data_IF_677495655222
#
_entry.id   IF_677495655222
#
_cell.length_a   1.000
_cell.length_b   1.000
_cell.length_c   1.000
_cell.angle_alpha   90.00
_cell.angle_beta   90.00
_cell.angle_gamma   90.00
#
_symmetry.space_group_name_H-M   'P 1'
#
loop_
_entity.id
_entity.type
_entity.pdbx_description
1 polymer ?
#
# COMPACT_ATOMS: atom_id res chain seq x y z
N UNK A 1 -25.98 37.00 -33.09
CA UNK A 1 -26.25 35.44 -32.34
C UNK A 1 -26.48 35.32 -31.58
N UNK A 2 -28.10 35.18 -31.41
CA UNK A 2 -28.47 35.19 -29.67
C UNK A 2 -28.38 33.73 -29.20
N UNK A 3 -27.74 34.26 -27.58
CA UNK A 3 -27.92 32.66 -26.85
C UNK A 3 -29.05 32.45 -26.13
N UNK A 4 -29.54 31.43 -25.84
CA UNK A 4 -30.52 31.11 -25.45
C UNK A 4 -30.72 30.41 -23.65
N UNK A 5 -31.08 31.40 -22.51
CA UNK A 5 -31.27 31.47 -21.52
C UNK A 5 -32.40 30.06 -21.37
N UNK A 6 -31.80 29.40 -20.13
CA UNK A 6 -32.53 28.69 -19.64
C UNK A 6 -32.16 28.33 -18.39
N UNK A 7 -32.70 29.25 -17.44
CA UNK A 7 -32.42 29.12 -15.88
C UNK A 7 -33.88 29.18 -15.39
N UNK A 8 -34.83 28.43 -15.22
CA UNK A 8 -35.39 28.32 -14.08
C UNK A 8 -36.73 27.47 -14.06
N UNK A 9 -36.81 26.71 -13.03
CA UNK A 9 -38.01 25.85 -12.23
C UNK A 9 -37.67 24.42 -12.27
N UNK A 10 -37.58 23.58 -11.14
CA UNK A 10 -38.72 23.65 -9.82
C UNK A 10 -37.63 23.20 -8.47
N UNK A 11 -38.05 23.92 -7.33
CA UNK A 11 -37.42 23.38 -6.19
C UNK A 11 -38.98 22.16 -5.75
N UNK A 12 -38.02 20.79 -5.44
CA UNK A 12 -39.24 19.85 -4.90
C UNK A 12 -39.40 20.55 -3.41
N UNK A 13 -40.31 20.71 -2.97
CA UNK A 13 -40.98 20.71 -1.87
C UNK A 13 -41.33 19.73 -0.70
N UNK A 14 -40.72 19.85 0.38
CA UNK A 14 -40.97 18.87 1.62
C UNK A 14 -42.00 17.75 1.60
N UNK A 15 -41.44 16.66 1.19
CA UNK A 15 -42.42 15.05 1.42
C UNK A 15 -43.11 15.33 3.09
N UNK A 16 -44.22 15.50 3.09
CA UNK A 16 -44.54 15.23 4.25
C UNK A 16 -44.68 13.42 4.65
N UNK A 17 -44.24 13.16 5.12
CA UNK A 17 -43.45 11.36 5.62
C UNK A 17 -44.78 11.10 6.61
N UNK A 18 -46.05 10.46 6.03
CA UNK A 18 -46.86 9.93 6.68
C UNK A 18 -46.48 8.57 7.36
N UNK A 19 -46.06 8.17 8.59
CA UNK A 19 -45.39 6.87 9.31
C UNK A 19 -46.67 5.73 9.63
N UNK A 20 -46.70 4.94 8.66
CA UNK A 20 -47.48 4.00 8.72
C UNK A 20 -47.30 3.08 10.38
N UNK A 21 -48.29 2.76 10.73
CA UNK A 21 -48.22 1.90 12.29
C UNK A 21 -48.30 0.90 11.57
N UNK A 22 -47.25 0.19 12.59
CA UNK A 22 -47.14 -1.14 12.72
C UNK A 22 -47.40 -2.24 13.42
N UNK A 23 -48.67 -2.62 13.36
CA UNK A 23 -49.39 -3.93 14.75
C UNK A 23 -48.30 -4.69 15.51
N UNK A 24 -48.63 -4.30 16.59
CA UNK A 24 -47.20 -4.95 17.81
C UNK A 24 -47.37 -6.88 17.53
N UNK A 25 -47.13 -7.64 16.95
CA UNK A 25 -47.34 -9.22 17.39
C UNK A 25 -46.27 -9.82 18.47
N UNK A 26 -46.37 -9.76 19.76
CA UNK A 26 -45.27 -10.36 20.86
C UNK A 26 -44.66 -11.30 20.59
N UNK A 27 -43.84 -11.88 20.86
CA UNK A 27 -42.48 -12.96 20.57
C UNK A 27 -43.27 -14.26 21.19
N UNK A 28 -42.46 -15.19 19.98
CA UNK A 28 -42.36 -16.11 20.62
C UNK A 28 -40.84 -17.17 19.63
N UNK A 29 -39.53 -17.02 20.53
CA UNK A 29 -38.98 -18.03 20.23
C UNK A 29 -38.88 -19.81 19.69
N UNK A 30 -38.43 -20.28 19.41
CA UNK A 30 -37.04 -20.32 19.82
C UNK A 30 -35.79 -20.44 19.34
N UNK A 31 -34.99 -20.20 19.28
CA UNK A 31 -33.47 -20.27 19.09
C UNK A 31 -33.12 -22.01 18.77
N UNK A 32 -32.39 -21.69 17.67
CA UNK A 32 -31.24 -23.02 17.41
C UNK A 32 -30.47 -22.38 16.88
N UNK A 33 -28.98 -21.64 18.10
CA UNK A 33 -27.63 -21.97 17.72
C UNK A 33 -26.98 -23.27 16.98
N UNK A 34 -27.21 -23.45 15.62
CA UNK A 34 -26.94 -23.99 14.91
C UNK A 34 -26.14 -22.80 13.73
N UNK A 35 -24.88 -22.85 14.05
CA UNK A 35 -23.99 -21.89 13.14
C UNK A 35 -24.75 -22.36 11.61
N UNK A 36 -25.32 -21.76 10.82
CA UNK A 36 -25.72 -22.07 9.59
C UNK A 36 -24.05 -22.12 8.36
N UNK A 37 -23.12 -23.68 8.66
CA UNK A 37 -22.48 -24.00 7.80
C UNK A 37 -22.46 -23.53 6.53
N UNK A 38 -22.59 -22.68 5.37
CA UNK A 38 -22.63 -22.33 4.04
C UNK A 38 -22.20 -23.28 3.40
N UNK A 39 -22.68 -24.20 2.31
CA UNK A 39 -21.86 -24.94 1.56
C UNK A 39 -20.88 -24.82 0.66
N UNK A 40 -19.92 -25.10 0.38
CA UNK A 40 -18.14 -25.04 -0.34
C UNK A 40 -18.87 -24.59 -1.93
N UNK A 41 -20.34 -25.74 -2.28
CA UNK A 41 -20.56 -25.46 -3.46
C UNK A 41 -21.89 -24.39 -3.68
N UNK A 42 -21.83 -23.42 -3.02
CA UNK A 42 -23.00 -22.08 -2.59
C UNK A 42 -22.05 -21.03 -3.96
N UNK A 43 -22.65 -20.21 -4.86
CA UNK A 43 -22.36 -19.15 -5.15
C UNK A 43 -21.18 -18.42 -4.78
N UNK A 44 -20.55 -17.45 -5.34
CA UNK A 44 -19.61 -17.07 -4.21
C UNK A 44 -20.11 -15.75 -3.49
N UNK A 45 -20.78 -15.29 -4.35
CA UNK A 45 -21.38 -13.98 -3.42
C UNK A 45 -22.31 -14.23 -2.58
N UNK A 46 -22.72 -15.81 -2.28
CA UNK A 46 -23.58 -15.98 -1.12
C UNK A 46 -22.84 -16.47 0.02
N UNK A 47 -21.32 -17.33 -0.06
CA UNK A 47 -20.08 -17.52 0.87
C UNK A 47 -19.72 -15.99 1.31
N UNK A 48 -19.43 -14.51 0.71
CA UNK A 48 -19.24 -13.63 0.95
C UNK A 48 -20.02 -12.62 1.73
N UNK A 49 -21.51 -13.08 1.30
CA UNK A 49 -22.33 -12.83 2.67
C UNK A 49 -22.24 -13.13 3.69
N UNK A 50 -22.76 -14.54 3.85
CA UNK A 50 -22.02 -15.25 4.84
C UNK A 50 -20.96 -14.74 5.30
N UNK A 51 -20.20 -14.76 5.28
CA UNK A 51 -18.95 -14.22 6.36
C UNK A 51 -19.20 -12.57 6.40
N UNK A 52 -19.80 -11.88 5.92
CA UNK A 52 -19.82 -10.25 5.92
C UNK A 52 -21.24 -10.16 7.34
N UNK A 53 -22.37 -11.02 7.29
CA UNK A 53 -23.14 -11.46 8.29
C UNK A 53 -22.57 -12.10 9.45
N UNK A 54 -21.77 -13.21 9.39
CA UNK A 54 -20.50 -13.63 10.48
C UNK A 54 -20.02 -12.40 11.16
N UNK A 55 -19.37 -11.64 10.26
CA UNK A 55 -18.59 -10.45 10.94
C UNK A 55 -19.18 -9.09 11.73
N UNK A 56 -20.65 -9.40 11.44
CA UNK A 56 -21.56 -8.27 12.03
C UNK A 56 -21.84 -8.71 13.01
N UNK A 57 -22.24 -9.85 12.94
CA UNK A 57 -22.97 -10.42 14.57
C UNK A 57 -21.65 -11.06 15.31
N UNK A 58 -20.31 -10.96 14.70
CA UNK A 58 -19.32 -11.20 16.14
C UNK A 58 -19.23 -9.75 16.74
N UNK A 59 -19.75 -8.40 16.15
CA UNK A 59 -19.52 -7.19 16.90
C UNK A 59 -19.00 -6.55 16.16
N UNK A 60 -18.04 -6.64 14.94
CA UNK A 60 -17.82 -5.43 14.31
C UNK A 60 -18.57 -4.87 13.36
N UNK A 61 -18.64 -3.71 13.47
CA UNK A 61 -19.82 -2.81 12.32
C UNK A 61 -19.10 -2.78 11.20
N UNK A 62 -18.15 -3.31 9.93
CA UNK A 62 -17.62 -3.96 8.97
C UNK A 62 -17.05 -4.70 9.01
N UNK A 63 -17.15 -5.70 7.87
CA UNK A 63 -16.05 -6.44 7.29
C UNK A 63 -14.34 -6.35 7.18
N UNK A 64 -15.15 -5.12 6.60
CA UNK A 64 -13.36 -4.18 6.60
C UNK A 64 -12.40 -4.19 8.01
N UNK A 65 -13.18 -3.98 8.73
CA UNK A 65 -13.04 -3.70 10.54
C UNK A 65 -12.38 -5.17 10.77
N UNK A 66 -13.23 -6.17 10.89
CA UNK A 66 -12.70 -7.59 11.06
C UNK A 66 -11.43 -7.98 10.42
N UNK A 67 -11.18 -7.48 9.22
CA UNK A 67 -10.34 -7.99 8.45
C UNK A 67 -9.08 -7.40 9.29
N UNK A 68 -8.94 -5.93 9.44
CA UNK A 68 -8.15 -5.02 10.02
C UNK A 68 -7.82 -5.37 11.46
N UNK A 69 -8.26 -5.86 11.75
CA UNK A 69 -8.31 -6.49 13.39
C UNK A 69 -7.79 -7.77 13.43
N UNK A 70 -7.75 -8.60 12.33
CA UNK A 70 -7.33 -9.50 12.46
C UNK A 70 -6.14 -9.32 11.41
N UNK A 71 -5.19 -8.03 11.03
CA UNK A 71 -4.32 -8.53 10.62
C UNK A 71 -3.33 -7.30 11.92
N UNK A 72 -3.94 -6.69 12.50
CA UNK A 72 -3.03 -5.46 12.97
C UNK A 72 -3.15 -5.71 14.71
N UNK A 73 -3.72 -6.47 15.56
CA UNK A 73 -4.47 -6.71 16.42
C UNK A 73 -2.78 -7.61 17.11
N UNK A 74 -2.73 -7.62 18.50
CA UNK A 74 -1.65 -8.94 18.35
C UNK A 74 -2.46 -10.01 19.51
N UNK A 75 -2.58 -11.08 18.99
CA UNK A 75 -3.12 -11.82 20.06
C UNK A 75 -2.12 -13.04 20.98
N UNK A 76 -3.12 -13.69 21.77
CA UNK A 76 -1.80 -14.35 22.59
C UNK A 76 -1.22 -14.92 21.79
N UNK A 77 0.11 -15.18 22.24
CA UNK A 77 1.23 -16.15 21.64
C UNK A 77 0.87 -17.86 21.70
N UNK A 78 0.05 -18.05 22.20
CA UNK A 78 0.17 -20.03 22.89
C UNK A 78 -1.32 -19.68 21.56
N UNK A 79 -2.00 -19.00 21.32
CA UNK A 79 -3.21 -19.15 20.51
C UNK A 79 -3.05 -19.54 18.92
N UNK A 80 -3.80 -20.91 18.77
CA UNK A 80 -3.65 -20.82 17.11
C UNK A 80 -4.03 -19.70 16.09
N UNK A 81 -4.62 -19.19 16.86
CA UNK A 81 -4.87 -17.31 15.94
C UNK A 81 -3.64 -16.85 15.71
N UNK A 82 -2.79 -16.27 16.44
CA UNK A 82 -1.20 -15.56 16.57
C UNK A 82 -0.37 -16.91 15.23
N UNK A 83 -0.84 -17.79 15.49
CA UNK A 83 0.39 -18.51 14.11
C UNK A 83 -0.50 -18.38 12.82
N UNK A 84 -1.52 -18.52 12.90
CA UNK A 84 -2.08 -18.57 11.97
C UNK A 84 -2.21 -17.32 11.17
N UNK A 85 -2.53 -15.95 12.26
CA UNK A 85 -2.21 -14.83 11.49
C UNK A 85 -0.70 -14.27 11.45
N UNK A 86 0.33 -14.72 11.84
CA UNK A 86 1.81 -14.79 11.52
C UNK A 86 1.96 -15.18 10.04
N UNK A 87 1.52 -16.70 9.75
CA UNK A 87 1.27 -17.50 8.53
C UNK A 87 0.86 -16.39 7.49
N UNK A 88 -0.45 -15.83 7.76
CA UNK A 88 -1.44 -15.11 7.04
C UNK A 88 -0.46 -13.82 6.48
N UNK A 89 0.12 -12.98 7.39
CA UNK A 89 0.82 -11.90 6.96
C UNK A 89 2.09 -11.73 6.26
N UNK A 90 2.76 -13.48 6.31
CA UNK A 90 4.27 -13.75 5.77
C UNK A 90 3.86 -14.40 4.31
N UNK A 91 2.54 -15.00 4.01
CA UNK A 91 2.34 -15.90 2.91
C UNK A 91 1.34 -15.34 1.78
N UNK A 92 0.17 -15.03 2.66
CA UNK A 92 -1.06 -14.76 2.47
C UNK A 92 -1.63 -13.04 2.02
N UNK A 93 -0.89 -12.50 2.58
CA UNK A 93 -1.26 -10.79 2.66
C UNK A 93 -0.62 -10.60 1.18
N UNK A 94 0.89 -11.01 1.18
CA UNK A 94 1.22 -10.61 0.17
C UNK A 94 0.85 -10.99 -1.45
N UNK A 95 -0.07 -12.26 -1.21
CA UNK A 95 -1.25 -12.83 -2.60
C UNK A 95 -1.95 -12.04 -2.73
N UNK A 96 -3.38 -11.77 -1.54
CA UNK A 96 -3.88 -10.66 -1.35
C UNK A 96 -3.59 -9.53 -2.20
N UNK A 97 -2.37 -8.56 -1.39
CA UNK A 97 -2.19 -7.04 -1.93
C UNK A 97 -1.70 -7.40 -3.33
N UNK A 98 -1.16 -8.82 -3.83
CA UNK A 98 -1.10 -8.59 -5.36
C UNK A 98 -2.05 -8.69 -6.41
N UNK A 99 -3.43 -9.52 -5.64
CA UNK A 99 -4.71 -9.42 -6.92
C UNK A 99 -5.23 -8.54 -6.74
N UNK A 100 -5.21 -7.52 -5.41
CA UNK A 100 -6.23 -6.21 -5.36
C UNK A 100 -5.87 -4.96 -6.20
N UNK A 101 -3.96 -5.34 -6.17
CA UNK A 101 -3.72 -3.91 -7.06
C UNK A 101 -3.73 -4.68 -8.92
N UNK A 102 -3.85 -5.97 -8.62
CA UNK A 102 -4.24 -6.44 -10.34
C UNK A 102 -5.81 -6.26 -10.71
N UNK A 103 -7.10 -6.71 -9.82
CA UNK A 103 -7.84 -5.93 -9.91
C UNK A 103 -8.41 -4.55 -9.88
N UNK A 104 -7.45 -3.72 -9.32
CA UNK A 104 -7.64 -2.30 -9.28
C UNK A 104 -7.47 -1.75 -10.20
N UNK A 105 -6.76 -2.51 -11.41
CA UNK A 105 -6.49 -1.44 -12.78
C UNK A 105 -7.95 -1.56 -13.67
N UNK A 106 -8.85 -2.60 -13.34
CA UNK A 106 -10.40 -2.38 -13.64
C UNK A 106 -11.32 -1.65 -12.64
N UNK A 107 -11.06 -1.13 -11.76
CA UNK A 107 -11.69 -0.73 -11.23
C UNK A 107 -12.38 0.86 -12.12
N UNK A 108 -13.43 1.76 -11.22
CA UNK A 108 -13.51 2.57 -11.50
C UNK A 108 -12.41 4.12 -10.90
N UNK A 109 -11.95 5.15 -11.73
CA UNK A 109 -11.03 6.12 -10.85
C UNK A 109 -11.32 6.35 -9.43
N UNK A 110 -12.50 6.39 -9.16
CA UNK A 110 -12.96 6.80 -7.93
C UNK A 110 -12.51 5.89 -6.70
N UNK A 111 -12.85 4.29 -7.47
CA UNK A 111 -12.44 3.23 -6.22
C UNK A 111 -10.85 3.36 -5.90
N UNK A 112 -10.27 3.36 -7.26
CA UNK A 112 -8.58 2.91 -7.55
C UNK A 112 -8.23 3.90 -6.88
N UNK A 113 -8.30 5.13 -6.57
CA UNK A 113 -7.23 6.36 -6.27
C UNK A 113 -7.10 6.25 -4.60
N UNK A 114 -8.33 5.74 -4.08
CA UNK A 114 -7.88 5.96 -2.47
C UNK A 114 -6.84 4.90 -2.03
N UNK A 115 -7.09 3.70 -3.14
CA UNK A 115 -6.16 2.80 -3.20
C UNK A 115 -4.90 2.73 -3.72
N UNK A 116 -4.43 3.74 -4.49
CA UNK A 116 -3.19 3.68 -5.04
C UNK A 116 -2.57 4.66 -4.22
N UNK A 117 -3.19 5.76 -3.51
CA UNK A 117 -3.10 6.35 -2.41
C UNK A 117 -2.16 6.10 -1.42
N UNK A 118 -2.52 4.98 -0.68
CA UNK A 118 -2.33 3.97 0.19
C UNK A 118 -1.15 3.39 -0.32
N UNK A 119 -0.59 2.78 -1.18
CA UNK A 119 0.27 2.21 -1.83
C UNK A 119 1.05 2.76 -1.75
N UNK A 120 1.27 4.15 -2.39
CA UNK A 120 2.54 5.16 -2.92
C UNK A 120 2.56 5.64 -1.43
N UNK A 121 1.65 5.93 -0.53
CA UNK A 121 2.23 6.59 0.51
C UNK A 121 2.69 5.18 1.60
N UNK A 122 2.58 3.96 1.57
CA UNK A 122 3.76 3.10 1.81
C UNK A 122 4.60 2.21 1.81
N UNK A 123 4.55 2.91 -0.12
CA UNK A 123 6.31 2.96 -0.47
C UNK A 123 6.93 3.98 0.02
N UNK A 124 6.35 5.25 0.36
CA UNK A 124 7.25 6.07 0.80
C UNK A 124 7.72 6.42 2.02
N UNK A 125 6.80 5.57 2.76
CA UNK A 125 7.48 5.44 4.01
C UNK A 125 8.36 4.85 4.33
N UNK A 126 8.29 2.98 3.13
CA UNK A 126 9.23 2.31 3.23
C UNK A 126 10.79 2.88 2.70
N UNK A 127 10.64 4.01 1.86
CA UNK A 127 11.86 4.79 1.63
C UNK A 127 12.62 5.60 2.17
N UNK A 128 11.66 6.13 2.95
CA UNK A 128 12.02 7.34 3.68
C UNK A 128 12.64 6.37 4.74
N UNK A 129 12.60 5.69 5.53
CA UNK A 129 12.68 4.91 6.33
C UNK A 129 14.29 4.11 6.49
N UNK A 130 14.51 3.67 5.22
CA UNK A 130 15.89 3.14 4.72
C UNK A 130 16.30 4.38 4.74
N UNK A 131 15.75 5.33 3.81
CA UNK A 131 17.23 6.87 4.06
C UNK A 131 17.71 6.95 5.18
N UNK A 132 16.51 7.21 6.23
CA UNK A 132 16.99 7.80 7.40
C UNK A 132 17.87 6.89 8.27
N UNK A 133 17.68 5.14 8.26
CA UNK A 133 18.69 4.14 8.61
C UNK A 133 19.56 4.46 8.54
N UNK A 134 20.32 4.80 6.69
CA UNK A 134 21.11 4.88 6.24
C UNK A 134 22.10 6.08 6.57
N UNK A 135 21.28 7.13 6.63
CA UNK A 135 21.60 8.38 7.06
C UNK A 135 22.25 8.25 8.52
N UNK A 136 21.71 7.22 9.79
CA UNK A 136 22.14 7.12 11.10
C UNK A 136 23.60 6.38 11.46
N UNK A 137 23.28 5.36 10.49
CA UNK A 137 24.56 4.67 10.25
C UNK A 137 25.48 5.02 9.56
N UNK A 138 25.76 6.01 8.46
CA UNK A 138 26.46 6.43 7.82
C UNK A 138 26.38 8.16 8.06
N UNK A 139 26.76 8.73 9.37
CA UNK A 139 26.69 10.07 9.67
C UNK A 139 27.40 11.21 9.10
N UNK A 140 28.61 10.46 8.53
CA UNK A 140 29.69 11.26 7.85
C UNK A 140 29.52 11.64 6.78
N UNK A 141 29.20 13.09 6.29
CA UNK A 141 28.81 13.71 5.04
C UNK A 141 30.62 13.40 4.69
N UNK A 142 31.29 13.43 5.24
CA UNK A 142 32.44 12.93 4.24
C UNK A 142 32.62 11.98 3.41
N UNK A 143 32.33 10.73 4.24
CA UNK A 143 32.24 9.68 3.41
C UNK A 143 31.39 9.88 2.39
N UNK A 144 30.02 10.21 2.91
CA UNK A 144 28.61 10.13 1.51
C UNK A 144 29.26 11.02 0.52
N UNK A 145 29.55 11.98 0.73
CA UNK A 145 30.69 13.13 -0.37
C UNK A 145 31.60 12.35 -1.24
N UNK A 146 32.49 11.32 -0.30
CA UNK A 146 33.73 10.10 -0.93
C UNK A 146 32.99 9.28 -1.59
N UNK A 147 31.88 8.50 -1.38
CA UNK A 147 31.47 7.95 -1.91
C UNK A 147 30.46 8.50 -3.45
N UNK A 148 29.88 9.62 -3.29
CA UNK A 148 29.13 10.30 -4.24
C UNK A 148 30.22 11.26 -5.45
N UNK A 149 30.92 11.62 -5.13
CA UNK A 149 31.86 12.78 -5.53
C UNK A 149 33.11 12.13 -6.63
N UNK A 150 32.17 10.75 -7.03
CA UNK A 150 33.53 10.55 -7.81
C UNK A 150 33.55 10.03 -9.26
N UNK A 151 33.13 11.01 -10.06
CA UNK A 151 33.13 11.00 -11.16
C UNK A 151 33.92 12.28 -11.92
N UNK A 152 34.33 13.09 -11.33
CA UNK A 152 35.33 14.30 -11.95
C UNK A 152 36.68 13.96 -12.36
N UNK A 153 37.27 12.61 -11.87
CA UNK A 153 38.58 12.39 -12.09
C UNK A 153 39.12 11.12 -13.45
N UNK A 154 39.23 11.26 -14.80
CA UNK A 154 39.56 10.00 -15.48
C UNK A 154 40.43 9.69 -15.28
N UNK A 155 40.78 8.53 -14.82
CA UNK A 155 41.54 7.14 -14.32
C UNK A 155 40.69 6.18 -14.18
N UNK A 156 41.32 5.29 -15.41
CA UNK A 156 40.24 4.24 -15.32
C UNK A 156 40.58 2.58 -14.92
N UNK A 157 41.74 2.58 -13.90
CA UNK A 157 41.77 1.87 -13.26
C UNK A 157 41.57 1.75 -11.67
N UNK A 158 41.44 2.70 -10.87
CA UNK A 158 40.59 3.34 -9.56
C UNK A 158 39.39 3.32 -8.83
N UNK A 159 38.40 4.29 -10.56
CA UNK A 159 37.62 4.43 -10.27
C UNK A 159 36.65 3.42 -10.45
N UNK A 160 36.91 2.03 -11.22
CA UNK A 160 36.49 1.42 -11.12
C UNK A 160 35.91 0.10 -9.74
N UNK A 161 37.14 -0.10 -8.59
CA UNK A 161 37.09 -0.55 -7.84
C UNK A 161 36.05 -0.01 -6.90
N UNK A 162 36.43 1.59 -6.82
CA UNK A 162 35.43 2.44 -6.00
C UNK A 162 33.99 2.55 -6.25
N UNK A 163 33.62 2.37 -7.67
CA UNK A 163 32.22 2.48 -8.03
C UNK A 163 31.81 1.09 -7.67
N UNK A 164 32.22 0.39 -7.81
CA UNK A 164 31.76 -1.07 -7.64
C UNK A 164 31.40 -0.93 -5.94
N UNK A 165 32.14 -0.30 -5.06
CA UNK A 165 31.84 -0.39 -3.76
C UNK A 165 30.95 0.60 -3.04
N UNK A 166 30.79 1.67 -3.87
CA UNK A 166 29.62 2.21 -3.65
C UNK A 166 28.59 1.88 -3.62
N UNK A 167 28.19 0.62 -5.27
CA UNK A 167 27.09 0.08 -5.44
C UNK A 167 27.00 -0.62 -4.59
N UNK A 168 27.50 -2.19 -3.52
CA UNK A 168 27.50 -2.90 -2.89
C UNK A 168 27.14 -1.88 -1.36
N UNK A 169 27.54 -1.18 -0.95
CA UNK A 169 27.19 -0.31 -0.28
C UNK A 169 25.50 0.18 -0.15
N UNK A 170 25.19 0.92 -0.95
CA UNK A 170 23.84 1.45 -1.58
C UNK A 170 22.81 0.01 -1.82
N UNK A 171 23.21 -1.20 -2.17
CA UNK A 171 22.82 -1.99 -2.16
C UNK A 171 22.14 -2.66 -1.12
N UNK A 172 22.86 -2.80 0.04
CA UNK A 172 23.03 -3.63 1.31
C UNK A 172 21.91 -2.74 2.04
N UNK A 173 22.49 -1.46 1.94
CA UNK A 173 21.58 -0.75 3.22
C UNK A 173 20.46 -0.03 2.97
N UNK A 174 20.14 -0.21 1.24
CA UNK A 174 18.89 0.89 0.62
C UNK A 174 18.19 -0.21 -0.29
N UNK A 175 18.15 -1.06 0.00
CA UNK A 175 17.57 -2.48 -1.23
C UNK A 175 16.42 -1.55 -1.73
N UNK A 176 15.36 -1.06 -1.34
CA UNK A 176 14.00 -0.65 -1.81
C UNK A 176 14.35 0.68 -2.74
N UNK A 177 15.28 1.17 -1.94
CA UNK A 177 15.37 2.38 -3.49
C UNK A 177 16.15 2.19 -4.30
N UNK A 178 17.44 1.29 -3.99
CA UNK A 178 18.31 0.83 -5.34
C UNK A 178 17.14 0.19 -6.30
N UNK A 179 16.20 -0.73 -5.72
CA UNK A 179 14.92 -1.44 -6.99
C UNK A 179 14.32 -0.33 -7.59
N UNK A 180 14.01 0.16 -6.91
CA UNK A 180 13.02 1.31 -7.43
C UNK A 180 13.63 2.38 -8.36
N UNK A 181 15.08 2.82 -7.88
CA UNK A 181 16.00 3.79 -9.06
C UNK A 181 16.51 3.18 -9.92
N UNK A 182 16.83 1.76 -10.13
CA UNK A 182 16.97 0.61 -10.91
C UNK A 182 15.55 0.48 -12.11
N UNK A 183 14.57 0.25 -11.47
CA UNK A 183 13.31 0.36 -12.26
C UNK A 183 13.19 1.34 -13.20
N UNK A 184 13.49 2.56 -12.43
CA UNK A 184 12.81 4.18 -13.24
C UNK A 184 13.87 3.99 -14.41
N UNK A 185 15.00 4.04 -14.17
CA UNK A 185 15.86 4.29 -14.91
C UNK A 185 15.93 3.34 -16.02
N UNK A 186 15.72 1.85 -15.41
CA UNK A 186 15.63 0.94 -17.28
C UNK A 186 14.15 1.02 -18.23
N UNK A 187 13.14 1.72 -17.09
CA UNK A 187 12.06 2.37 -18.21
C UNK A 187 12.23 3.45 -18.49
N UNK A 188 13.18 4.95 -18.26
CA UNK A 188 13.29 5.79 -18.91
C UNK A 188 14.59 5.58 -20.44
N UNK A 189 14.99 4.66 -19.62
CA UNK A 189 16.45 4.32 -20.66
C UNK A 189 16.60 3.06 -21.65
N UNK A 190 15.37 3.04 -21.92
CA UNK A 190 15.18 1.73 -23.03
C UNK A 190 16.32 1.33 -24.14
N UNK A 191 17.01 2.44 -24.16
CA UNK A 191 18.19 2.40 -25.84
C UNK A 191 19.79 2.31 -25.09
N UNK A 192 20.07 2.54 -23.62
CA UNK A 192 21.83 2.61 -23.54
C UNK A 192 21.76 2.33 -22.39
N UNK A 193 22.35 0.81 -22.20
CA UNK A 193 22.82 -0.05 -21.14
C UNK A 193 23.89 0.28 -20.33
N UNK A 194 24.79 0.79 -21.28
CA UNK A 194 26.03 1.57 -20.00
C UNK A 194 25.78 2.53 -19.18
N UNK A 195 25.21 3.27 -19.24
CA UNK A 195 24.96 4.82 -18.90
C UNK A 195 23.51 4.54 -17.39
N UNK A 196 23.06 2.99 -17.35
CA UNK A 196 22.29 2.70 -16.49
C UNK A 196 22.76 2.32 -15.28
N UNK A 197 23.50 2.05 -14.68
CA UNK A 197 23.89 1.98 -13.58
C UNK A 197 24.89 3.59 -12.65
N UNK A 198 25.17 4.22 -14.13
CA UNK A 198 25.91 5.53 -13.32
C UNK A 198 24.43 6.04 -12.77
N UNK A 199 23.58 6.55 -13.60
CA UNK A 199 22.60 6.92 -13.80
C UNK A 199 21.70 7.18 -12.17
N UNK A 200 21.80 5.76 -12.33
CA UNK A 200 21.02 5.05 -10.49
C UNK A 200 22.12 5.40 -9.72
N UNK A 201 23.53 5.31 -9.51
CA UNK A 201 24.30 5.97 -8.68
C UNK A 201 23.88 7.24 -8.46
N UNK A 202 24.06 7.79 -9.29
CA UNK A 202 24.20 9.33 -9.52
C UNK A 202 22.49 10.21 -8.41
N UNK A 203 21.38 8.93 -8.81
CA UNK A 203 20.13 9.18 -8.10
C UNK A 203 20.27 9.04 -6.62
N UNK A 204 20.93 7.68 -6.07
CA UNK A 204 21.30 7.58 -5.00
C UNK A 204 21.98 8.52 -4.19
N UNK A 205 22.80 8.76 -5.22
CA UNK A 205 23.98 9.69 -4.61
C UNK A 205 23.23 10.83 -3.79
N UNK A 206 22.36 11.66 -5.11
CA UNK A 206 21.39 12.81 -5.12
C UNK A 206 20.71 13.15 -3.63
N UNK A 207 19.80 12.01 -3.20
CA UNK A 207 18.84 11.51 -2.60
C UNK A 207 19.72 11.50 -0.92
N UNK A 208 20.50 10.71 -1.19
CA UNK A 208 21.83 10.63 0.27
C UNK A 208 22.35 11.74 0.50
N UNK A 209 22.95 12.20 0.24
CA UNK A 209 23.30 14.36 -0.34
C UNK A 209 22.47 15.30 -0.01
N UNK A 210 21.85 15.15 -0.12
CA UNK A 210 20.15 16.01 0.00
C UNK A 210 19.79 16.10 1.79
N UNK A 211 21.10 16.97 2.31
CA UNK A 211 20.34 17.09 4.17
C UNK A 211 19.46 18.09 3.66
N UNK A 212 18.77 18.30 4.27
CA UNK A 212 17.89 19.32 4.57
C UNK A 212 18.43 20.30 5.60
N UNK A 213 18.56 21.32 4.91
CA UNK A 213 18.93 22.99 5.27
C UNK A 213 17.65 23.40 6.12
N UNK A 214 17.49 22.75 7.39
CA UNK A 214 16.31 22.79 7.90
C UNK A 214 16.21 23.03 9.68
N UNK A 215 17.20 24.44 9.66
CA UNK A 215 17.34 24.22 11.21
C UNK A 215 15.72 24.93 12.25
#
# INVERSE_FOLDING_TARGET
MNMPSYFERSKPGPLEYVRPEIPSHSATNPHPRGGRSIDRAAPVQDRIRHIVDSAIEAGFTTFDEAIEAYYTETFDETSPLDRDQRLSRNRRLPRLLGALRDASKDWSHWERRGFQEQITQGAEDILVDELELFRKEYPDTAFLREVTSSELGGGQTAGTSRGLRNRRTFQDNLPNLWALATTLVARTNASRHDSDCEAVLRIMETLCASQSNGS
#
